data_IF_010441171852
#
_entry.id   IF_010441171852
#
_cell.length_a   1.000
_cell.length_b   1.000
_cell.length_c   1.000
_cell.angle_alpha   90.00
_cell.angle_beta   90.00
_cell.angle_gamma   90.00
#
_symmetry.space_group_name_H-M   'P 1'
#
loop_
_entity.id
_entity.type
_entity.pdbx_description
1 polymer ?
#
# COMPACT_ATOMS: atom_id res chain seq x y z
N UNK A 1 18.57 -1.31 0.72
CA UNK A 1 17.56 -0.35 0.50
C UNK A 1 16.36 -1.05 -0.52
N UNK A 2 15.32 -1.98 0.12
CA UNK A 2 14.58 -2.31 -0.67
C UNK A 2 13.68 -1.09 -1.74
N UNK A 3 13.88 -1.33 -2.57
CA UNK A 3 12.67 -0.72 -3.69
C UNK A 3 11.43 0.05 -3.44
N UNK A 4 11.13 0.63 -2.67
CA UNK A 4 9.96 0.87 -1.98
C UNK A 4 8.88 0.84 -3.04
N UNK A 5 7.42 0.65 -3.20
CA UNK A 5 6.46 0.21 -4.07
C UNK A 5 6.26 1.69 -4.36
N UNK A 6 5.85 2.01 -5.71
CA UNK A 6 5.17 2.98 -5.33
C UNK A 6 4.13 3.33 -5.08
N UNK A 7 2.97 2.11 -4.26
CA UNK A 7 1.88 2.16 -3.28
C UNK A 7 2.09 3.01 -1.63
N UNK A 8 3.70 2.42 -1.70
CA UNK A 8 4.35 2.92 -0.27
C UNK A 8 4.49 3.97 -0.10
N UNK A 9 5.55 4.87 -1.45
CA UNK A 9 5.27 5.93 -1.54
C UNK A 9 3.84 6.76 -1.95
N UNK A 10 2.93 6.64 -2.47
CA UNK A 10 1.72 7.67 -2.21
C UNK A 10 1.02 7.11 -0.84
N UNK A 11 1.09 5.97 -0.59
CA UNK A 11 0.65 5.81 1.05
C UNK A 11 1.32 6.81 2.11
N UNK A 12 2.62 7.04 2.01
CA UNK A 12 3.75 7.21 2.78
C UNK A 12 2.94 9.36 3.04
N UNK A 13 2.72 10.18 1.85
CA UNK A 13 2.25 11.11 1.70
C UNK A 13 1.03 11.41 1.18
N UNK A 14 -0.43 10.19 1.62
CA UNK A 14 -1.68 10.60 1.43
C UNK A 14 -2.16 11.71 2.18
N UNK A 15 -1.90 11.98 3.18
CA UNK A 15 -2.87 12.93 4.03
C UNK A 15 -2.19 14.27 3.54
N UNK A 16 -0.85 14.80 2.99
CA UNK A 16 -0.61 15.53 2.35
C UNK A 16 -1.23 16.09 1.53
N UNK A 17 -1.82 14.55 0.43
CA UNK A 17 -2.15 15.19 -1.38
C UNK A 17 -3.10 16.06 -1.10
N UNK A 18 -3.36 17.53 -2.31
CA UNK A 18 -4.08 17.79 -2.30
C UNK A 18 -5.36 17.73 -3.90
N UNK A 19 -6.45 18.02 -3.24
CA UNK A 19 -7.75 17.29 -4.19
C UNK A 19 -7.02 16.96 -5.33
N UNK A 20 -6.48 17.63 -6.52
CA UNK A 20 -5.68 17.05 -7.68
C UNK A 20 -4.57 16.00 -7.57
N UNK A 21 -4.35 16.01 -6.91
CA UNK A 21 -2.52 15.29 -6.49
C UNK A 21 -3.53 13.76 -6.27
N UNK A 22 -4.34 13.76 -5.59
CA UNK A 22 -5.38 12.70 -4.91
C UNK A 22 -5.91 11.86 -6.03
N UNK A 23 -6.62 12.67 -7.21
CA UNK A 23 -7.14 12.21 -8.14
C UNK A 23 -6.04 11.72 -9.12
N UNK A 24 -4.76 11.99 -9.02
CA UNK A 24 -3.71 11.40 -9.89
C UNK A 24 -3.31 10.24 -9.18
N UNK A 25 -3.16 10.06 -8.04
CA UNK A 25 -3.08 8.95 -7.14
C UNK A 25 -3.39 8.01 -7.36
N UNK A 26 -5.23 8.09 -7.30
CA UNK A 26 -6.25 7.21 -7.56
C UNK A 26 -6.05 6.96 -8.82
N UNK A 27 -5.80 7.51 -9.59
CA UNK A 27 -6.00 6.80 -11.21
C UNK A 27 -4.53 5.76 -11.52
N UNK A 28 -3.38 6.58 -11.16
CA UNK A 28 -2.07 5.63 -11.28
C UNK A 28 -2.25 4.50 -10.39
N UNK A 29 -3.14 4.84 -9.20
CA UNK A 29 -3.61 3.46 -8.49
C UNK A 29 -4.43 2.10 -9.01
N UNK A 30 -5.39 2.79 -9.79
CA UNK A 30 -6.17 1.98 -10.50
C UNK A 30 -5.31 1.39 -11.39
N UNK A 31 -4.42 2.14 -12.69
CA UNK A 31 -4.09 1.70 -14.05
C UNK A 31 -2.93 2.16 -13.68
N UNK A 32 -2.05 1.50 -13.14
CA UNK A 32 0.04 1.95 -13.31
C UNK A 32 0.03 2.03 -14.60
N UNK A 33 -0.27 1.52 -16.03
CA UNK A 33 -0.03 1.54 -17.00
C UNK A 33 -0.29 3.39 -17.03
N UNK A 34 -1.08 3.69 -16.95
CA UNK A 34 -1.57 4.73 -17.42
C UNK A 34 -0.08 5.61 -17.60
N UNK A 35 0.48 5.78 -16.06
CA UNK A 35 1.51 6.42 -15.95
C UNK A 35 2.91 5.68 -16.52
N UNK A 36 2.83 4.69 -16.72
CA UNK A 36 4.69 3.97 -16.88
C UNK A 36 4.60 3.86 -18.25
N UNK A 37 2.97 3.69 -19.10
CA UNK A 37 3.57 4.35 -20.45
C UNK A 37 2.75 5.06 -21.19
N UNK A 38 2.33 6.34 -20.46
CA UNK A 38 2.07 7.14 -21.37
C UNK A 38 2.58 8.91 -20.71
N UNK A 39 2.72 9.77 -21.40
CA UNK A 39 3.22 11.30 -21.40
C UNK A 39 2.27 11.95 -20.00
N UNK A 40 3.39 12.55 -19.21
CA UNK A 40 3.12 13.66 -18.48
C UNK A 40 1.47 14.49 -18.80
N UNK A 41 1.22 14.83 -20.42
CA UNK A 41 0.13 15.25 -20.87
C UNK A 41 -0.80 14.06 -21.02
N UNK A 42 -1.00 13.15 -21.23
CA UNK A 42 -2.03 11.88 -21.09
C UNK A 42 -2.46 11.68 -19.69
N UNK A 43 -1.71 11.41 -18.69
CA UNK A 43 -2.35 11.80 -17.34
C UNK A 43 -2.79 12.50 -16.66
N UNK A 44 -2.62 13.93 -17.26
CA UNK A 44 -2.97 15.40 -16.77
C UNK A 44 -4.64 15.20 -17.76
N UNK A 45 -4.66 14.87 -18.79
CA UNK A 45 -5.97 14.98 -19.33
C UNK A 45 -6.96 14.00 -19.18
N UNK A 46 -6.17 12.45 -18.68
CA UNK A 46 -7.09 11.25 -18.19
C UNK A 46 -7.88 11.85 -17.09
N UNK A 47 -7.09 12.22 -15.75
CA UNK A 47 -7.55 13.09 -14.55
C UNK A 47 -8.45 14.12 -14.47
N UNK A 48 -8.04 15.03 -15.49
CA UNK A 48 -8.85 16.33 -15.51
C UNK A 48 -7.98 17.22 -14.72
N UNK A 49 -6.77 16.92 -14.77
CA UNK A 49 -5.77 18.38 -14.28
C UNK A 49 -4.77 19.22 -14.57
N UNK A 50 -3.65 19.62 -14.08
CA UNK A 50 -2.75 20.71 -14.90
C UNK A 50 -1.38 19.40 -15.24
N UNK A 51 -0.86 19.34 -16.23
CA UNK A 51 0.34 18.76 -16.38
C UNK A 51 1.63 19.50 -15.22
N UNK A 52 2.17 20.47 -14.62
CA UNK A 52 2.24 21.14 -13.80
C UNK A 52 1.68 20.26 -12.10
N UNK A 53 0.71 20.17 -11.86
CA UNK A 53 0.11 19.52 -11.29
C UNK A 53 0.64 18.03 -11.41
N UNK A 54 0.76 17.14 -12.08
CA UNK A 54 1.59 15.81 -12.11
C UNK A 54 2.92 15.98 -11.78
N UNK A 55 3.89 17.21 -11.99
CA UNK A 55 5.08 17.28 -11.37
C UNK A 55 5.40 17.62 -9.92
N UNK A 56 3.88 18.14 -9.92
CA UNK A 56 4.37 18.36 -8.15
C UNK A 56 4.04 16.92 -7.58
N UNK A 57 3.14 16.08 -8.01
CA UNK A 57 2.80 14.89 -7.26
C UNK A 57 3.87 13.93 -7.49
N UNK A 58 5.14 14.05 -8.49
CA UNK A 58 6.34 13.33 -8.32
C UNK A 58 7.09 13.98 -7.81
N UNK A 59 7.40 15.30 -7.49
CA UNK A 59 8.18 15.80 -6.08
C UNK A 59 7.83 15.48 -5.03
N UNK A 60 6.33 15.65 -4.85
CA UNK A 60 6.11 15.21 -3.29
C UNK A 60 6.27 13.81 -3.15
N UNK A 61 6.46 12.66 -4.18
CA UNK A 61 6.93 11.34 -3.56
C UNK A 61 8.09 11.25 -3.95
N UNK A 62 9.17 12.23 -3.75
CA UNK A 62 10.45 11.95 -3.52
C UNK A 62 11.01 12.08 -4.84
N UNK A 63 10.75 12.11 -6.34
CA UNK A 63 11.23 12.24 -7.69
C UNK A 63 11.73 13.51 -7.89
N UNK A 64 12.61 13.51 -8.92
CA UNK A 64 12.84 14.85 -9.01
C UNK A 64 12.02 15.22 -10.37
N UNK A 65 10.90 14.69 -10.85
CA UNK A 65 10.03 14.99 -12.04
C UNK A 65 9.39 13.36 -12.49
N UNK A 66 8.29 13.92 -13.20
CA UNK A 66 7.32 12.70 -14.13
C UNK A 66 8.22 11.39 -14.57
N UNK A 67 9.54 11.90 -15.47
CA UNK A 67 9.94 10.46 -15.96
C UNK A 67 10.48 9.64 -14.83
N UNK A 68 11.26 10.78 -14.04
CA UNK A 68 12.29 9.77 -12.63
C UNK A 68 11.42 8.60 -11.80
N UNK A 69 9.67 9.29 -11.78
CA UNK A 69 8.69 8.79 -11.14
C UNK A 69 8.01 7.42 -12.42
N UNK A 70 8.06 7.70 -13.50
CA UNK A 70 7.91 7.03 -14.66
C UNK A 70 8.39 5.66 -14.59
N UNK A 71 9.86 5.65 -14.78
CA UNK A 71 10.81 4.62 -15.14
C UNK A 71 10.71 3.83 -13.81
N UNK A 72 10.26 4.08 -12.47
CA UNK A 72 10.27 3.84 -11.29
C UNK A 72 9.16 2.79 -11.62
N UNK A 73 8.15 3.12 -11.80
CA UNK A 73 6.58 2.40 -12.09
C UNK A 73 6.68 1.66 -12.78
N UNK A 74 7.46 2.05 -14.25
CA UNK A 74 7.82 0.78 -15.47
C UNK A 74 8.62 -0.19 -14.83
N UNK A 75 9.67 0.32 -14.13
CA UNK A 75 10.77 -0.96 -13.67
C UNK A 75 9.52 -2.08 -12.53
N UNK A 76 8.81 -1.35 -11.54
CA UNK A 76 7.76 -2.20 -11.05
C UNK A 76 7.12 -3.05 -11.58
N UNK A 77 6.47 -2.52 -12.83
CA UNK A 77 5.22 -3.53 -13.72
C UNK A 77 6.18 -4.24 -14.33
N UNK A 78 7.80 -4.10 -14.71
CA UNK A 78 8.07 -5.40 -15.29
C UNK A 78 8.59 -6.37 -14.84
N UNK A 79 8.82 -6.40 -13.24
CA UNK A 79 9.04 -7.44 -12.46
C UNK A 79 7.85 -7.90 -12.69
N UNK A 80 6.55 -7.36 -12.15
CA UNK A 80 5.38 -8.06 -12.32
C UNK A 80 5.00 -8.97 -13.50
N UNK A 81 5.01 -8.27 -14.76
CA UNK A 81 4.84 -8.43 -15.71
C UNK A 81 5.80 -9.97 -16.47
N UNK A 82 7.20 -9.63 -15.71
CA UNK A 82 7.58 -11.16 -15.95
C UNK A 82 6.94 -12.48 -15.11
N UNK A 83 6.86 -13.54 -16.82
CA UNK A 83 5.69 -14.39 -16.86
C UNK A 83 6.15 -15.41 -15.88
N UNK A 84 5.07 -16.20 -14.87
CA UNK A 84 5.72 -17.27 -14.49
C UNK A 84 5.96 -18.26 -15.17
N UNK A 85 5.87 -18.21 -16.35
CA UNK A 85 6.96 -19.00 -17.35
C UNK A 85 8.58 -18.72 -17.63
N UNK A 86 8.70 -17.64 -17.24
CA UNK A 86 10.08 -17.14 -17.01
C UNK A 86 10.58 -17.10 -15.75
N UNK A 87 9.50 -17.51 -14.68
CA UNK A 87 10.32 -18.01 -13.50
C UNK A 87 10.56 -19.54 -13.20
N UNK A 88 9.03 -19.74 -14.18
CA UNK A 88 9.72 -21.36 -14.52
C UNK A 88 10.79 -22.10 -15.03
N UNK A 89 11.28 -21.14 -15.99
CA UNK A 89 12.76 -21.61 -16.84
C UNK A 89 13.70 -21.52 -15.97
N UNK A 90 13.63 -20.63 -14.79
CA UNK A 90 14.44 -20.49 -13.54
C UNK A 90 14.19 -21.65 -12.26
N UNK A 91 13.12 -22.04 -12.37
CA UNK A 91 12.48 -22.49 -11.50
C UNK A 91 13.16 -24.55 -11.48
N UNK A 92 14.16 -24.77 -12.28
CA UNK A 92 15.10 -26.13 -12.10
C UNK A 92 15.12 -26.58 -10.68
N UNK A 93 15.11 -25.49 -10.15
CA UNK A 93 15.48 -25.52 -8.29
C UNK A 93 14.70 -25.72 -7.53
N UNK A 94 14.77 -26.68 -6.47
CA UNK A 94 14.31 -26.10 -5.01
C UNK A 94 14.80 -24.94 -4.07
N UNK A 95 15.32 -23.81 -4.92
CA UNK A 95 16.54 -22.86 -4.43
C UNK A 95 15.63 -21.54 -4.38
N UNK A 96 14.81 -21.22 -5.16
CA UNK A 96 13.92 -20.18 -5.86
C UNK A 96 13.04 -19.90 -4.66
N UNK A 97 12.18 -20.42 -4.05
CA UNK A 97 11.57 -20.45 -3.32
C UNK A 97 12.12 -20.08 -1.57
N UNK A 98 12.78 -20.89 -1.35
CA UNK A 98 13.68 -20.64 -0.14
C UNK A 98 14.27 -19.12 0.18
N UNK A 99 14.68 -19.13 -1.04
CA UNK A 99 15.85 -17.33 -1.58
C UNK A 99 15.00 -16.22 -1.53
N UNK A 100 13.70 -16.47 -2.10
CA UNK A 100 12.71 -15.62 -1.89
C UNK A 100 12.27 -15.52 -0.24
N UNK A 101 11.76 -16.92 0.12
CA UNK A 101 11.23 -16.65 1.62
C UNK A 101 12.82 -16.32 2.25
N UNK A 102 13.22 -16.07 2.24
CA UNK A 102 15.04 -15.55 3.32
C UNK A 102 14.49 -14.30 2.92
N UNK A 103 14.92 -13.42 1.56
CA UNK A 103 14.56 -12.67 1.21
C UNK A 103 13.67 -11.53 1.71
N UNK A 104 12.31 -12.14 1.29
CA UNK A 104 11.05 -11.56 2.52
C UNK A 104 11.17 -11.38 4.09
N UNK A 105 11.95 -12.60 4.56
CA UNK A 105 12.25 -12.40 5.97
C UNK A 105 13.15 -11.44 6.75
N UNK A 106 14.22 -11.19 5.65
CA UNK A 106 15.22 -10.30 5.76
C UNK A 106 15.11 -8.79 5.63
N UNK A 107 13.77 -8.99 4.65
CA UNK A 107 12.73 -7.15 4.47
C UNK A 107 12.20 -7.22 5.62
N UNK A 108 11.77 -7.81 6.67
CA UNK A 108 10.69 -7.94 7.24
C UNK A 108 12.07 -6.90 8.57
N UNK A 109 12.65 -7.88 9.07
CA UNK A 109 13.72 -7.46 9.83
C UNK A 109 14.42 -5.88 9.55
N UNK A 110 14.57 -5.70 8.68
CA UNK A 110 15.25 -4.50 7.92
C UNK A 110 13.91 -3.59 8.52
N UNK A 111 12.61 -3.67 7.86
CA UNK A 111 11.24 -2.91 8.16
C UNK A 111 11.43 -2.37 9.65
N UNK A 112 11.83 -3.97 10.38
CA UNK A 112 11.40 -3.43 12.32
C UNK A 112 12.55 -2.57 12.94
N UNK A 113 14.00 -2.87 12.41
CA UNK A 113 14.64 -1.94 12.79
C UNK A 113 14.75 -0.29 12.36
N UNK A 114 13.98 -0.22 11.32
CA UNK A 114 13.96 1.55 11.66
C UNK A 114 12.53 2.41 12.10
N UNK A 115 12.39 1.50 13.00
CA UNK A 115 11.66 2.12 14.31
C UNK A 115 10.15 2.53 13.60
N UNK A 116 9.98 2.26 12.33
CA UNK A 116 8.77 2.47 11.74
C UNK A 116 7.33 1.52 12.38
N UNK A 117 8.16 0.58 12.74
CA UNK A 117 6.87 -0.68 13.73
C UNK A 117 6.78 0.00 15.38
N UNK A 118 8.00 0.70 15.55
CA UNK A 118 7.45 1.12 17.23
C UNK A 118 6.74 2.33 16.72
N UNK A 119 6.86 3.18 15.43
CA UNK A 119 6.19 4.10 15.75
C UNK A 119 4.45 4.22 15.33
N UNK A 120 4.07 2.72 14.36
CA UNK A 120 2.76 2.44 14.22
C UNK A 120 2.27 1.56 15.55
N UNK A 121 3.24 0.50 16.79
CA UNK A 121 2.36 0.38 17.71
C UNK A 121 2.23 1.48 18.37
N UNK A 122 3.10 2.49 18.46
CA UNK A 122 2.10 3.68 19.97
C UNK A 122 0.48 4.19 19.39
N UNK A 123 0.26 4.50 18.50
CA UNK A 123 -1.24 4.72 18.51
C UNK A 123 -2.11 3.91 18.89
N UNK A 124 -1.45 2.18 18.24
CA UNK A 124 -2.18 1.13 17.94
C UNK A 124 -2.26 0.55 19.87
N UNK A 125 -1.38 0.77 20.49
CA UNK A 125 -1.47 0.63 21.86
C UNK A 125 -2.16 1.17 22.96
N UNK A 126 -2.58 3.12 22.55
CA UNK A 126 -3.34 3.55 23.06
C UNK A 126 -4.64 4.24 23.28
N UNK A 127 -5.00 3.74 21.79
CA UNK A 127 -6.29 4.05 21.24
C UNK A 127 -7.46 3.04 21.94
N UNK A 128 -8.60 3.49 22.25
CA UNK A 128 -9.44 3.08 22.64
C UNK A 128 -10.24 1.72 21.94
N UNK A 129 -10.51 2.18 20.41
CA UNK A 129 -10.28 0.88 19.91
C UNK A 129 -9.65 0.97 18.55
N UNK A 130 -9.19 -0.60 18.55
CA UNK A 130 -8.34 -1.09 17.13
C UNK A 130 -9.73 -1.29 15.77
N UNK A 131 -9.61 -0.67 14.91
CA UNK A 131 -10.27 -1.45 14.22
C UNK A 131 -9.58 -1.93 12.83
N UNK A 132 -9.52 -3.55 12.80
CA UNK A 132 -8.97 -4.43 11.80
C UNK A 132 -9.69 -4.70 10.89
N UNK A 133 -9.04 -4.07 9.49
CA UNK A 133 -9.54 -4.11 8.02
C UNK A 133 -8.78 -4.85 6.95
N UNK A 134 -9.24 -5.90 6.64
CA UNK A 134 -8.44 -6.39 5.49
C UNK A 134 -9.20 -6.29 4.05
N UNK A 135 -8.87 -7.02 2.93
CA UNK A 135 -9.20 -7.52 1.74
C UNK A 135 -8.87 -8.77 2.00
N UNK A 136 -10.00 -9.38 0.95
CA UNK A 136 -9.97 -10.94 1.07
C UNK A 136 -8.77 -12.03 0.89
N UNK A 137 -8.00 -11.41 -0.03
CA UNK A 137 -6.59 -12.27 -0.11
C UNK A 137 -5.63 -12.16 1.01
N UNK A 138 -5.86 -11.24 2.37
CA UNK A 138 -5.31 -10.68 3.09
C UNK A 138 -5.20 -10.70 4.58
N UNK A 139 -7.17 -11.93 4.76
CA UNK A 139 -7.63 -12.50 5.54
C UNK A 139 -6.80 -12.62 6.73
N UNK A 140 -5.78 -13.86 6.26
CA UNK A 140 -4.94 -14.70 7.07
C UNK A 140 -4.27 -13.79 8.15
N UNK A 141 -3.63 -12.55 7.56
CA UNK A 141 -2.59 -11.84 8.43
C UNK A 141 -3.61 -11.13 8.93
N UNK A 142 -4.64 -10.58 8.57
CA UNK A 142 -5.24 -9.51 9.27
C UNK A 142 -6.01 -10.50 10.44
N UNK A 143 -6.31 -11.70 10.95
CA UNK A 143 -7.03 -13.03 12.05
C UNK A 143 -5.47 -13.02 12.79
N UNK A 144 -4.47 -12.82 12.16
CA UNK A 144 -3.33 -13.41 13.11
C UNK A 144 -2.78 -12.48 13.76
N UNK A 145 -3.09 -10.92 13.07
CA UNK A 145 -2.80 -9.70 14.19
C UNK A 145 -3.99 -9.13 15.14
N UNK A 146 -4.95 -9.99 14.75
CA UNK A 146 -6.49 -9.06 15.83
C UNK A 146 -6.47 -10.23 16.81
N UNK A 147 -6.02 -11.60 16.73
CA UNK A 147 -5.63 -12.79 17.54
C UNK A 147 -4.58 -12.23 18.63
N UNK A 148 -3.50 -11.87 17.61
CA UNK A 148 -2.29 -11.45 18.69
C UNK A 148 -2.49 -10.06 19.45
N UNK A 149 -3.46 -9.21 18.98
CA UNK A 149 -4.00 -8.06 20.02
C UNK A 149 -4.66 -8.25 20.85
N UNK A 150 -5.87 -8.86 20.36
CA UNK A 150 -6.68 -9.26 21.61
C UNK A 150 -6.09 -10.03 22.89
N UNK A 151 -5.33 -10.67 22.73
CA UNK A 151 -4.54 -11.23 23.44
C UNK A 151 -3.96 -9.72 24.76
N UNK A 152 -3.78 -8.79 24.32
CA UNK A 152 -2.61 -8.24 25.03
C UNK A 152 -3.34 -7.01 25.11
N UNK A 153 -4.89 -6.40 25.15
CA UNK A 153 -5.75 -5.07 24.84
C UNK A 153 -6.98 -6.04 24.24
N UNK A 154 -7.89 -5.07 25.04
CA UNK A 154 -9.35 -4.86 25.01
C UNK A 154 -9.35 -4.13 23.71
N UNK A 155 -10.64 -3.92 23.07
CA UNK A 155 -10.92 -2.98 21.96
C UNK A 155 -10.90 -2.96 20.65
N UNK A 156 -10.69 -4.39 20.25
CA UNK A 156 -9.56 -4.72 19.02
C UNK A 156 -10.81 -5.53 18.41
N UNK A 157 -11.65 -4.87 17.14
CA UNK A 157 -12.21 -5.47 16.46
C UNK A 157 -11.86 -5.34 15.16
N UNK A 158 -12.10 -7.07 14.60
CA UNK A 158 -11.90 -7.26 13.10
C UNK A 158 -13.41 -7.21 12.35
N UNK A 159 -12.89 -6.17 11.55
CA UNK A 159 -14.31 -5.81 10.33
C UNK A 159 -14.29 -6.74 9.46
N UNK A 160 -15.39 -7.38 9.22
CA UNK A 160 -16.13 -8.33 7.84
C UNK A 160 -16.38 -7.33 7.20
N UNK A 161 -16.38 -7.68 5.34
CA UNK A 161 -16.91 -6.85 4.60
C UNK A 161 -18.38 -6.98 4.22
N UNK A 162 -18.90 -7.56 4.26
CA UNK A 162 -20.33 -6.95 4.97
C UNK A 162 -21.11 -6.53 6.27
N UNK A 163 -20.25 -5.86 7.29
CA UNK A 163 -20.91 -5.32 8.48
C UNK A 163 -19.94 -3.99 8.50
N UNK A 164 -18.91 -3.56 7.71
CA UNK A 164 -17.78 -2.68 7.68
C UNK A 164 -18.45 -1.47 8.26
N UNK A 165 -19.71 -0.78 7.35
CA UNK A 165 -20.73 -0.06 7.04
C UNK A 165 -21.11 0.46 8.44
N UNK A 166 -22.19 -0.58 9.30
CA UNK A 166 -22.10 -0.57 10.82
C UNK A 166 -21.13 -0.30 11.03
N UNK A 167 -20.06 -1.34 11.64
CA UNK A 167 -19.36 -1.05 12.28
C UNK A 167 -18.85 0.18 12.78
N UNK A 168 -18.14 0.43 11.37
CA UNK A 168 -17.47 1.92 11.29
C UNK A 168 -18.52 2.97 11.87
N UNK A 169 -19.52 3.01 11.82
CA UNK A 169 -20.54 4.06 11.91
C UNK A 169 -20.04 4.01 13.29
N UNK A 170 -19.85 3.41 14.21
CA UNK A 170 -19.42 3.39 15.78
C UNK A 170 -18.35 3.79 16.05
N UNK A 171 -17.15 3.98 15.16
CA UNK A 171 -16.01 4.75 15.41
C UNK A 171 -15.83 6.19 15.34
N UNK A 172 -15.13 6.66 16.70
CA UNK A 172 -15.02 7.73 17.26
C UNK A 172 -13.78 8.47 16.90
N UNK A 173 -13.63 9.82 17.56
CA UNK A 173 -12.03 10.45 17.39
C UNK A 173 -11.22 9.68 18.64
N UNK A 174 -10.33 9.53 17.98
CA UNK A 174 -9.03 8.54 18.89
C UNK A 174 -9.01 7.37 18.55
N UNK A 175 -9.93 6.54 17.85
CA UNK A 175 -9.87 5.29 17.45
C UNK A 175 -8.41 4.94 16.28
N UNK A 176 -8.35 4.01 16.46
CA UNK A 176 -7.16 3.60 14.98
C UNK A 176 -7.20 2.45 14.00
N UNK A 177 -7.93 2.49 12.80
CA UNK A 177 -7.99 1.71 11.83
C UNK A 177 -6.51 0.90 11.56
N UNK A 178 -6.16 -0.27 11.47
CA UNK A 178 -5.24 -1.34 11.26
C UNK A 178 -5.42 -1.68 9.55
N UNK A 179 -5.24 -1.25 8.32
CA UNK A 179 -5.69 -1.71 6.82
C UNK A 179 -4.16 -3.02 6.69
N UNK A 180 -4.62 -3.79 6.39
CA UNK A 180 -3.95 -5.12 6.12
C UNK A 180 -4.30 -5.71 4.83
N UNK A 181 -3.11 -5.34 4.06
CA UNK A 181 -3.71 -5.65 2.18
C UNK A 181 -2.43 -6.16 1.55
N UNK A 182 -2.45 -7.46 1.00
CA UNK A 182 -1.03 -7.92 0.05
C UNK A 182 -1.06 -7.56 -1.55
N UNK A 183 -2.30 -6.88 -1.95
CA UNK A 183 -2.45 -6.61 -2.97
C UNK A 183 -3.29 -5.00 -2.95
N UNK A 184 -2.48 -4.13 -3.75
CA UNK A 184 -3.37 -2.98 -4.20
C UNK A 184 -4.47 -3.95 -5.30
N UNK A 185 -5.60 -3.85 -4.59
CA UNK A 185 -6.89 -3.98 -4.74
C UNK A 185 -8.53 -3.59 -3.77
N UNK A 186 -8.44 -2.38 -3.73
CA UNK A 186 -9.72 -1.71 -4.36
C UNK A 186 -10.44 -0.49 -3.36
N UNK A 187 -10.56 -0.11 -4.21
CA UNK A 187 -11.76 1.33 -4.13
C UNK A 187 -11.78 1.54 -2.54
N UNK A 188 -12.01 0.87 -1.73
CA UNK A 188 -12.51 0.44 -0.07
C UNK A 188 -11.97 0.83 0.75
N UNK A 189 -10.38 0.43 0.41
CA UNK A 189 -9.58 0.20 1.58
C UNK A 189 -9.17 2.03 1.70
N UNK A 190 -8.87 2.80 0.81
CA UNK A 190 -8.62 4.47 0.38
C UNK A 190 -9.83 5.13 1.03
N UNK A 191 -11.20 4.78 1.05
CA UNK A 191 -12.45 5.31 1.39
C UNK A 191 -12.68 5.11 3.22
N UNK A 192 -11.62 3.86 3.99
CA UNK A 192 -12.13 4.44 5.22
C UNK A 192 -10.69 4.56 5.89
N UNK A 193 -9.84 4.84 5.54
CA UNK A 193 -8.78 5.96 6.08
C UNK A 193 -9.02 7.35 5.61
#
# INVERSE_FOLDING_TARGET
MAASSTTDLIAAVGDRLTPAERRIAEAVLAEPTLLAFGTVSDLAGRVGTSRPSVVRFATKLGFDGYTQLQEHVRSGLSQQLSRPSDRIRLDEATLPAQSALEDALASVFEAAEDGRLAALAKPIATAANVWVISGETSRAGAHALHSGLTMVRPGVHLIEDHSMGQDLAHAVRGDVAVVFDFLRYRRRAVRAA
#
